data_IF_699131905233
#
_entry.id   IF_699131905233
#
_cell.length_a   1.000
_cell.length_b   1.000
_cell.length_c   1.000
_cell.angle_alpha   90.00
_cell.angle_beta   90.00
_cell.angle_gamma   90.00
#
_symmetry.space_group_name_H-M   'P 1'
#
loop_
_entity.id
_entity.type
_entity.pdbx_description
1 polymer ?
#
# COMPACT_ATOMS: atom_id res chain seq x y z
N UNK A 1 19.76 21.36 -5.71
CA UNK A 1 18.85 22.91 -5.87
C UNK A 1 17.53 22.04 -5.28
N UNK A 2 17.11 20.95 -5.84
CA UNK A 2 15.90 20.34 -5.19
C UNK A 2 15.97 20.12 -3.48
N UNK A 3 17.13 19.24 -3.30
CA UNK A 3 17.60 19.07 -2.17
C UNK A 3 17.06 20.18 -1.30
N UNK A 4 18.03 21.10 -1.38
CA UNK A 4 18.04 22.54 -0.41
C UNK A 4 16.65 22.69 -0.36
N UNK A 5 16.00 23.17 -1.30
CA UNK A 5 14.45 23.04 -1.27
C UNK A 5 13.80 22.35 -0.47
N UNK A 6 13.80 21.32 -0.47
CA UNK A 6 13.24 20.02 -0.02
C UNK A 6 13.52 20.32 1.82
N UNK A 7 14.51 20.39 2.13
CA UNK A 7 15.47 20.72 3.43
C UNK A 7 14.53 21.94 4.39
N UNK A 8 14.23 22.84 3.63
CA UNK A 8 13.82 24.05 3.57
C UNK A 8 12.47 24.17 3.94
N UNK A 9 12.02 23.55 3.26
CA UNK A 9 10.35 23.62 3.15
C UNK A 9 10.32 22.71 4.64
N UNK A 10 10.40 21.13 5.05
CA UNK A 10 10.77 20.24 6.13
C UNK A 10 11.12 21.18 7.10
N UNK A 11 12.04 21.92 7.40
CA UNK A 11 12.31 22.77 8.63
C UNK A 11 11.07 23.50 9.24
N UNK A 12 10.95 24.10 7.72
CA UNK A 12 9.64 25.69 8.15
C UNK A 12 8.15 24.72 8.95
N UNK A 13 7.97 23.40 7.86
CA UNK A 13 6.90 22.68 8.39
C UNK A 13 6.79 22.19 9.86
N UNK A 14 7.94 21.63 10.07
CA UNK A 14 8.48 21.48 11.61
C UNK A 14 8.16 22.50 12.51
N UNK A 15 8.80 23.44 12.17
CA UNK A 15 8.52 24.63 13.33
C UNK A 15 6.64 25.25 13.18
N UNK A 16 5.97 24.80 12.69
CA UNK A 16 4.61 25.38 12.71
C UNK A 16 3.67 24.07 13.17
N UNK A 17 2.97 25.18 14.34
CA UNK A 17 2.07 24.25 14.93
C UNK A 17 0.95 22.98 14.18
N UNK A 18 0.54 22.08 14.54
CA UNK A 18 -0.24 20.89 14.04
C UNK A 18 -1.36 21.97 14.14
N UNK A 19 -2.91 21.31 13.09
CA UNK A 19 -3.77 21.66 13.04
C UNK A 19 -4.28 22.96 12.48
N UNK A 20 -3.70 23.81 11.95
CA UNK A 20 -3.48 25.32 11.67
C UNK A 20 -4.41 25.36 10.38
N UNK A 21 -3.80 24.63 9.23
CA UNK A 21 -4.42 24.62 7.76
C UNK A 21 -5.45 24.28 7.67
N UNK A 22 -6.67 25.14 7.63
CA UNK A 22 -8.52 24.85 7.51
C UNK A 22 -8.23 24.30 5.79
N UNK A 23 -9.55 23.79 5.27
CA UNK A 23 -9.95 23.93 3.81
C UNK A 23 -9.68 25.05 3.24
N UNK A 24 -10.15 25.87 3.94
CA UNK A 24 -10.47 27.40 3.19
C UNK A 24 -9.00 27.48 2.70
N UNK A 25 -8.01 27.39 3.72
CA UNK A 25 -6.27 27.76 3.18
C UNK A 25 -5.86 26.88 2.11
N UNK A 26 -6.53 25.91 1.63
CA UNK A 26 -5.95 25.26 0.82
C UNK A 26 -5.72 25.58 -0.52
N UNK A 27 -6.89 26.19 -0.69
CA UNK A 27 -7.19 26.95 -2.22
C UNK A 27 -6.65 28.40 -2.65
N UNK A 28 -6.36 29.03 -1.15
CA UNK A 28 -5.52 30.15 -0.89
C UNK A 28 -4.27 30.29 -1.89
N UNK A 29 -4.27 31.66 -2.90
CA UNK A 29 -3.13 31.66 -3.16
C UNK A 29 -1.74 31.93 -2.33
N UNK A 30 -0.86 31.17 -2.43
CA UNK A 30 0.45 31.55 -1.93
C UNK A 30 1.68 32.44 -2.34
N UNK A 31 1.56 32.30 -4.34
CA UNK A 31 2.29 33.36 -4.63
C UNK A 31 1.40 34.18 -5.37
N UNK A 32 1.88 34.81 -6.35
CA UNK A 32 1.44 35.99 -7.44
C UNK A 32 1.14 35.56 -8.27
N UNK A 33 1.62 34.06 -8.92
CA UNK A 33 1.67 33.30 -10.03
C UNK A 33 0.50 32.36 -9.72
N UNK A 34 -0.39 32.46 -8.52
CA UNK A 34 -1.46 31.61 -8.24
C UNK A 34 -1.21 30.29 -7.78
N UNK A 35 -0.20 30.15 -7.41
CA UNK A 35 0.11 28.50 -6.93
C UNK A 35 -0.42 28.51 -5.11
N UNK A 36 -1.19 27.63 -5.31
CA UNK A 36 -2.12 27.44 -3.74
C UNK A 36 -1.17 25.72 -3.43
N UNK A 37 -1.88 25.35 -1.66
CA UNK A 37 -1.25 24.49 -0.97
C UNK A 37 -1.14 23.54 -1.99
N UNK A 38 -2.34 23.07 -2.41
CA UNK A 38 -2.60 21.96 -3.26
C UNK A 38 -1.86 21.83 -4.52
N UNK A 39 -1.17 22.95 -5.52
CA UNK A 39 -0.50 22.90 -5.88
C UNK A 39 1.06 22.30 -5.29
N UNK A 40 1.42 22.69 -4.10
CA UNK A 40 2.73 22.26 -3.60
C UNK A 40 2.30 20.58 -2.90
N UNK A 41 1.42 20.62 -2.56
CA UNK A 41 1.37 19.06 -2.25
C UNK A 41 0.93 17.93 -2.95
N UNK A 42 1.22 18.44 -4.38
CA UNK A 42 0.63 17.53 -5.52
C UNK A 42 2.08 17.69 -6.32
N UNK A 43 3.01 18.66 -6.21
CA UNK A 43 4.46 18.78 -6.51
C UNK A 43 5.29 17.43 -5.15
N UNK A 44 5.41 17.60 -4.40
CA UNK A 44 5.94 17.10 -3.51
C UNK A 44 5.41 15.69 -3.56
N UNK A 45 3.92 15.38 -3.55
CA UNK A 45 3.55 13.89 -3.66
C UNK A 45 4.08 13.45 -5.23
N UNK A 46 4.45 14.02 -6.14
CA UNK A 46 5.16 13.48 -7.71
C UNK A 46 5.95 13.45 -7.30
N UNK A 47 7.46 14.14 -6.85
CA UNK A 47 8.91 13.96 -6.03
C UNK A 47 8.95 13.36 -5.64
N UNK A 48 8.07 12.88 -4.30
CA UNK A 48 8.16 11.67 -3.42
C UNK A 48 8.13 10.26 -4.28
N UNK A 49 7.42 10.24 -5.73
CA UNK A 49 7.39 8.91 -6.28
C UNK A 49 8.24 8.86 -7.07
N UNK A 50 8.48 10.06 -7.86
CA UNK A 50 9.27 9.62 -9.14
C UNK A 50 10.77 10.22 -9.04
N UNK A 51 11.60 10.89 -7.93
CA UNK A 51 12.69 10.73 -7.75
C UNK A 51 13.84 9.95 -7.65
N UNK A 52 14.60 9.97 -8.73
CA UNK A 52 15.90 9.00 -8.80
C UNK A 52 16.20 8.57 -7.85
N UNK A 53 16.52 9.32 -6.71
CA UNK A 53 17.44 9.70 -5.40
C UNK A 53 16.40 9.03 -4.41
N UNK A 54 16.77 7.89 -3.93
CA UNK A 54 15.65 7.31 -2.97
C UNK A 54 15.87 7.90 -1.10
N UNK A 55 16.90 9.01 -0.67
CA UNK A 55 16.94 9.51 0.16
C UNK A 55 16.44 10.82 -0.20
N UNK A 56 15.87 11.75 -1.07
CA UNK A 56 15.22 12.68 -1.61
C UNK A 56 13.67 12.00 -1.89
N UNK A 57 13.63 10.94 -2.41
CA UNK A 57 12.05 10.59 -2.17
C UNK A 57 11.72 10.36 -0.82
N UNK A 58 12.52 10.17 0.35
CA UNK A 58 12.22 9.96 1.74
C UNK A 58 12.15 11.13 2.12
N UNK A 59 12.60 11.92 1.69
CA UNK A 59 12.41 13.87 2.74
C UNK A 59 11.24 14.20 2.30
N UNK A 60 10.90 13.97 0.95
CA UNK A 60 9.84 14.26 0.30
C UNK A 60 8.45 13.69 0.88
N UNK A 61 8.89 13.04 0.81
CA UNK A 61 7.65 11.98 1.46
C UNK A 61 7.43 12.11 3.35
N UNK A 62 8.28 12.22 3.87
CA UNK A 62 8.52 13.17 5.53
C UNK A 62 7.63 14.63 5.28
N UNK A 63 8.29 15.14 4.52
CA UNK A 63 7.43 16.38 4.37
C UNK A 63 6.07 16.35 3.62
N UNK A 64 5.29 15.71 2.92
CA UNK A 64 4.10 15.68 2.69
C UNK A 64 3.33 14.97 4.05
N UNK A 65 3.91 13.66 4.22
CA UNK A 65 3.66 13.72 5.67
C UNK A 65 3.07 14.48 6.59
N UNK A 66 3.99 15.49 6.91
CA UNK A 66 3.98 16.69 7.90
C UNK A 66 3.01 17.86 7.75
N UNK A 67 3.15 17.85 6.06
CA UNK A 67 2.05 19.53 5.57
C UNK A 67 0.53 18.53 5.86
N UNK A 68 0.17 17.48 5.70
CA UNK A 68 -0.89 16.98 6.12
C UNK A 68 -1.14 16.87 7.58
N UNK A 69 -0.17 16.47 8.80
CA UNK A 69 -0.62 16.87 10.00
C UNK A 69 -0.20 18.83 10.20
N UNK A 70 -0.31 19.38 9.74
CA UNK A 70 -0.75 20.78 9.86
C UNK A 70 -1.99 20.73 9.50
N UNK A 71 -2.53 20.56 8.86
CA UNK A 71 -4.38 20.59 8.30
C UNK A 71 -4.44 20.59 9.30
N UNK A 72 -6.02 21.09 9.91
CA UNK A 72 -7.14 20.34 10.08
C UNK A 72 -8.11 19.31 9.81
N UNK A 73 -8.54 18.46 10.66
CA UNK A 73 -9.45 17.33 10.09
C UNK A 73 -10.35 17.22 8.99
N UNK A 74 -10.80 18.19 8.86
CA UNK A 74 -11.05 18.51 7.13
C UNK A 74 -10.56 18.57 6.14
N UNK A 75 -9.30 19.28 5.89
CA UNK A 75 -8.27 19.55 5.29
C UNK A 75 -7.44 17.96 5.11
N UNK A 76 -7.11 17.40 6.32
CA UNK A 76 -6.25 16.32 6.22
C UNK A 76 -7.15 15.47 4.97
N UNK A 77 -8.76 15.64 5.57
CA UNK A 77 -9.62 14.14 4.97
C UNK A 77 -9.49 14.30 3.24
N UNK A 78 -9.63 15.76 3.41
CA UNK A 78 -9.43 15.78 1.81
C UNK A 78 -8.58 15.50 0.70
N UNK A 79 -7.28 15.64 1.36
CA UNK A 79 -5.51 15.85 1.25
C UNK A 79 -5.56 14.33 0.93
N UNK A 80 -6.06 13.42 2.00
CA UNK A 80 -5.58 11.65 2.16
C UNK A 80 -6.61 11.33 1.19
N UNK A 81 -7.92 11.58 0.64
CA UNK A 81 -9.09 11.12 -0.02
C UNK A 81 -8.36 11.37 -1.85
N UNK A 82 -7.51 12.97 -1.83
CA UNK A 82 -7.20 13.28 -3.11
C UNK A 82 -5.83 12.08 -3.43
N UNK A 83 -5.03 11.75 -2.70
CA UNK A 83 -4.23 10.60 -2.70
C UNK A 83 -4.20 9.08 -2.94
N UNK A 84 -5.69 9.01 -2.23
CA UNK A 84 -5.90 7.59 -2.69
C UNK A 84 -7.10 7.70 -4.09
N UNK A 85 -7.44 8.65 -4.55
CA UNK A 85 -8.19 8.38 -5.88
C UNK A 85 -7.50 9.33 -6.78
N UNK A 86 -6.84 10.26 -6.50
CA UNK A 86 -6.10 11.27 -8.03
C UNK A 86 -4.88 11.12 -8.01
N UNK A 87 -4.09 10.02 -7.22
CA UNK A 87 -2.66 10.55 -7.43
C UNK A 87 -2.63 8.84 -8.59
N UNK A 88 -2.07 9.33 -9.34
CA UNK A 88 -1.26 8.37 -10.87
C UNK A 88 -0.09 6.91 -9.95
N UNK A 89 0.25 7.65 -8.85
CA UNK A 89 1.43 6.38 -8.76
C UNK A 89 0.90 5.54 -7.54
N UNK A 90 0.36 4.49 -7.51
CA UNK A 90 0.27 2.86 -7.11
C UNK A 90 1.28 3.22 -5.21
N UNK A 91 2.67 3.31 -5.86
CA UNK A 91 2.93 3.50 -4.33
C UNK A 91 2.89 4.26 -3.38
N UNK A 92 2.49 5.63 -4.05
CA UNK A 92 2.19 6.70 -2.98
C UNK A 92 0.51 6.27 -3.02
N UNK A 93 -0.48 5.19 -3.37
CA UNK A 93 -1.55 5.23 -2.82
C UNK A 93 -1.39 4.43 -1.30
N UNK A 94 -0.41 3.31 -1.87
CA UNK A 94 -0.34 2.30 -0.93
C UNK A 94 0.34 2.88 0.80
N UNK A 95 1.32 3.71 0.31
CA UNK A 95 1.64 4.90 1.44
C UNK A 95 0.56 5.54 2.17
N UNK A 96 -0.28 6.12 1.57
CA UNK A 96 -1.33 7.03 1.94
C UNK A 96 -1.87 6.08 3.25
N UNK A 97 -2.35 4.73 2.48
CA UNK A 97 -3.45 3.79 3.20
C UNK A 97 -2.31 3.63 5.11
N UNK A 98 -1.06 4.05 5.44
CA UNK A 98 -0.46 4.51 6.12
C UNK A 98 -0.33 5.82 6.81
N UNK A 99 -0.45 6.61 6.31
CA UNK A 99 -1.01 8.07 6.82
C UNK A 99 -2.22 7.93 7.49
N UNK A 100 -3.29 7.77 6.80
CA UNK A 100 -4.58 7.08 7.26
C UNK A 100 -4.47 6.38 8.32
N UNK A 101 -4.05 5.72 8.24
CA UNK A 101 -3.75 4.34 9.69
C UNK A 101 -3.61 5.37 10.63
N UNK A 102 -2.33 6.38 10.92
CA UNK A 102 -1.87 6.43 11.86
C UNK A 102 -2.00 7.81 12.40
N UNK A 103 -3.95 8.58 11.27
CA UNK A 103 -4.25 9.95 11.86
C UNK A 103 -5.54 9.44 12.35
N UNK A 104 -6.52 8.14 12.26
CA UNK A 104 -7.31 7.38 12.83
C UNK A 104 -6.69 6.36 14.09
N UNK A 105 -5.40 5.85 14.06
CA UNK A 105 -4.62 5.67 15.49
C UNK A 105 -4.61 6.99 16.50
N UNK A 106 -4.02 8.02 16.60
CA UNK A 106 -4.16 9.27 16.91
C UNK A 106 -5.60 9.83 17.37
N UNK A 107 -6.27 9.64 16.04
CA UNK A 107 -7.49 9.87 16.67
C UNK A 107 -8.51 8.98 17.55
N UNK A 108 -8.56 7.80 17.57
CA UNK A 108 -8.65 6.70 18.67
C UNK A 108 -8.03 6.46 20.15
N UNK A 109 -6.65 7.11 20.06
CA UNK A 109 -6.26 7.31 20.91
C UNK A 109 -6.76 8.36 22.02
N UNK A 110 -7.13 9.34 21.16
CA UNK A 110 -7.64 10.37 21.85
C UNK A 110 -9.12 10.67 22.53
N UNK A 111 -9.78 9.78 21.26
CA UNK A 111 -11.40 9.38 22.49
C UNK A 111 -11.20 8.33 23.15
N UNK A 112 -10.61 7.32 23.18
CA UNK A 112 -10.31 6.24 24.31
C UNK A 112 -10.04 6.93 25.77
N UNK A 113 -9.22 8.11 25.48
CA UNK A 113 -8.31 8.61 26.86
C UNK A 113 -9.49 9.68 27.44
N UNK A 114 -10.10 10.66 26.51
CA UNK A 114 -11.22 11.49 26.87
C UNK A 114 -12.39 10.86 28.22
N UNK A 115 -12.43 11.22 28.95
CA UNK A 115 -13.54 11.29 29.60
C UNK A 115 -14.65 11.91 29.83
N UNK A 116 -14.84 13.06 29.39
CA UNK A 116 -15.83 13.96 28.54
C UNK A 116 -16.08 14.35 27.20
N UNK A 117 -17.46 14.54 26.59
CA UNK A 117 -17.68 14.44 25.21
C UNK A 117 -17.28 16.14 24.34
N UNK A 118 -16.64 16.24 24.98
CA UNK A 118 -15.79 17.68 23.87
C UNK A 118 -14.87 16.95 22.86
N UNK A 119 -15.49 17.21 21.68
CA UNK A 119 -14.75 17.29 20.18
C UNK A 119 -14.03 16.12 20.08
N UNK A 120 -14.96 14.76 19.76
CA UNK A 120 -14.19 13.62 19.57
C UNK A 120 -13.48 14.25 17.77
N UNK A 121 -12.06 13.67 17.70
CA UNK A 121 -11.77 13.70 16.58
C UNK A 121 -12.62 12.94 15.32
N UNK A 122 -12.59 14.18 13.91
CA UNK A 122 -13.08 13.03 12.85
C UNK A 122 -12.38 11.76 12.67
N UNK A 123 -11.62 11.61 12.74
CA UNK A 123 -10.75 10.57 12.81
C UNK A 123 -10.91 9.38 13.72
N UNK A 124 -11.88 9.18 14.68
CA UNK A 124 -12.30 8.45 15.69
C UNK A 124 -13.68 8.62 15.27
N UNK A 125 -14.50 8.94 14.18
CA UNK A 125 -15.93 8.31 14.05
C UNK A 125 -16.65 8.11 12.51
N UNK A 126 -17.70 7.67 12.37
CA UNK A 126 -17.94 7.13 11.26
C UNK A 126 -17.70 7.55 9.61
N UNK A 127 -17.20 8.79 9.91
CA UNK A 127 -16.78 9.75 8.74
C UNK A 127 -15.47 8.48 7.98
N UNK A 128 -14.69 8.17 8.81
CA UNK A 128 -13.55 7.29 8.22
C UNK A 128 -13.94 6.26 7.74
N UNK A 129 -15.01 5.59 7.86
CA UNK A 129 -15.65 4.63 6.88
C UNK A 129 -15.98 4.83 5.61
N UNK A 130 -16.83 6.00 5.67
CA UNK A 130 -17.54 6.09 5.10
C UNK A 130 -16.65 6.95 3.92
N UNK A 131 -15.63 7.41 4.06
CA UNK A 131 -14.44 8.35 3.55
C UNK A 131 -13.42 7.08 2.82
N UNK A 132 -13.16 6.46 3.45
CA UNK A 132 -11.60 5.58 3.23
C UNK A 132 -12.10 4.66 2.53
N UNK A 133 -12.84 3.44 3.33
CA UNK A 133 -12.68 2.39 3.14
C UNK A 133 -13.23 1.66 1.84
N UNK A 134 -14.62 2.64 0.78
CA UNK A 134 -14.65 2.26 -0.40
C UNK A 134 -13.26 3.03 -1.36
N UNK A 135 -12.33 3.42 -1.25
CA UNK A 135 -11.51 3.63 -1.68
C UNK A 135 -10.15 2.65 -1.40
N UNK A 136 -9.95 2.36 -0.33
CA UNK A 136 -9.37 0.87 0.53
C UNK A 136 -9.38 -0.13 -0.36
N UNK A 137 -10.50 -0.68 0.47
CA UNK A 137 -11.07 -1.98 0.40
C UNK A 137 -12.30 -2.30 -0.42
N UNK A 138 -12.71 -1.92 -1.79
CA UNK A 138 -13.35 -1.71 -2.96
C UNK A 138 -12.21 -1.64 -3.95
N UNK A 139 -12.64 -2.56 -5.42
CA UNK A 139 -12.26 -2.43 -6.36
C UNK A 139 -13.07 -1.80 -7.21
N UNK A 140 -12.40 -0.32 -8.00
CA UNK A 140 -13.59 0.73 -8.36
C UNK A 140 -14.03 -0.18 -9.94
N UNK A 141 -12.96 -1.60 -10.54
CA UNK A 141 -12.88 -1.95 -11.24
C UNK A 141 -13.07 -3.57 -10.93
N UNK A 142 -13.78 -4.62 -11.69
CA UNK A 142 -13.29 -5.82 -11.78
C UNK A 142 -12.21 -6.05 -12.32
N UNK A 143 -11.41 -5.51 -13.62
CA UNK A 143 -10.24 -5.34 -13.95
C UNK A 143 -9.55 -5.88 -12.61
N UNK A 144 -8.77 -5.11 -11.80
CA UNK A 144 -7.99 -5.54 -10.69
C UNK A 144 -7.31 -6.95 -11.04
N UNK A 145 -8.38 -8.00 -10.45
CA UNK A 145 -8.29 -9.18 -10.14
C UNK A 145 -8.44 -10.66 -11.77
N UNK A 146 -8.27 -9.71 -12.73
CA UNK A 146 -8.03 -9.64 -14.08
C UNK A 146 -6.84 -10.72 -14.12
N UNK A 147 -5.58 -10.43 -14.46
CA UNK A 147 -4.61 -11.05 -14.31
C UNK A 147 -3.63 -10.58 -13.17
N UNK A 148 -2.36 -11.65 -13.79
CA UNK A 148 -1.36 -11.71 -12.04
C UNK A 148 -0.79 -10.44 -12.21
N UNK A 149 -0.95 -10.23 -13.43
CA UNK A 149 0.03 -8.98 -13.66
C UNK A 149 -0.55 -7.60 -13.02
N UNK A 150 -1.42 -7.52 -13.19
CA UNK A 150 -2.00 -6.23 -12.35
C UNK A 150 -1.94 -6.70 -10.80
N UNK A 151 -2.32 -7.73 -10.54
CA UNK A 151 -2.37 -8.01 -9.59
C UNK A 151 -1.15 -7.65 -8.74
N UNK A 152 0.75 -8.21 -9.37
CA UNK A 152 1.27 -8.00 -8.47
C UNK A 152 1.87 -6.17 -8.51
N UNK A 153 1.69 -5.24 -9.85
CA UNK A 153 1.02 -4.12 -9.44
C UNK A 153 0.85 -3.39 -7.93
N UNK A 154 -0.69 -3.55 -8.61
CA UNK A 154 -1.20 -3.38 -6.73
C UNK A 154 -1.35 -4.12 -5.40
N UNK A 155 -0.21 -5.11 -5.67
CA UNK A 155 -0.02 -6.16 -4.33
C UNK A 155 1.04 -5.14 -3.31
N UNK A 156 1.15 -3.96 -2.93
CA UNK A 156 1.04 -3.10 -2.08
C UNK A 156 0.28 -2.64 -1.63
N UNK A 157 -0.53 -2.24 -3.12
CA UNK A 157 -1.85 -1.65 -2.51
C UNK A 157 -2.99 -2.15 -1.69
N UNK A 158 -3.21 -3.41 -1.88
CA UNK A 158 -3.80 -4.97 -1.25
C UNK A 158 -3.69 -4.85 -0.41
N UNK A 159 -2.17 -5.69 0.20
CA UNK A 159 -1.21 -5.63 1.49
C UNK A 159 -1.87 -4.70 2.72
N UNK A 160 -1.46 -3.29 2.10
CA UNK A 160 -1.74 -2.35 2.98
C UNK A 160 -3.48 -1.86 2.78
N UNK A 161 -4.16 -2.31 2.50
CA UNK A 161 -5.45 -2.42 2.47
C UNK A 161 -6.40 -3.11 3.67
N UNK A 162 -5.37 -4.55 3.29
CA UNK A 162 -6.02 -5.60 4.14
C UNK A 162 -5.21 -5.39 5.88
N UNK A 163 -3.93 -4.98 6.04
CA UNK A 163 -3.47 -4.60 7.33
C UNK A 163 -4.15 -3.38 7.28
N UNK A 164 -4.50 -2.52 7.31
CA UNK A 164 -5.33 -1.26 7.59
C UNK A 164 -6.91 -1.83 7.94
N UNK A 165 -7.33 -3.05 7.29
CA UNK A 165 -8.70 -2.95 8.17
C UNK A 165 -8.63 -4.22 9.17
N UNK A 166 -7.31 -5.34 9.55
CA UNK A 166 -6.88 -5.37 9.97
C UNK A 166 -6.57 -4.81 11.51
N UNK A 167 -5.97 -3.75 11.00
CA UNK A 167 -6.09 -2.73 12.44
C UNK A 167 -6.81 -1.95 12.80
N UNK A 168 -7.94 -1.67 11.92
CA UNK A 168 -9.36 -1.18 12.15
C UNK A 168 -10.16 -2.34 13.13
N UNK A 169 -10.32 -3.08 13.00
CA UNK A 169 -11.02 -4.19 13.34
C UNK A 169 -10.25 -4.37 15.00
N UNK A 170 -8.63 -4.46 15.29
CA UNK A 170 -8.24 -5.03 16.45
C UNK A 170 -8.50 -3.96 17.26
N UNK A 171 -8.40 -2.51 16.81
CA UNK A 171 -8.05 -1.56 17.37
C UNK A 171 -9.43 -0.96 17.76
N UNK A 172 -10.56 -0.61 17.26
CA UNK A 172 -11.72 -0.03 17.53
C UNK A 172 -12.58 -1.01 18.06
N UNK A 173 -12.49 -0.87 19.37
CA UNK A 173 -13.05 -1.98 20.36
C UNK A 173 -14.46 -1.47 20.88
N UNK A 174 -14.76 0.06 20.44
CA UNK A 174 -16.21 0.37 21.14
C UNK A 174 -16.92 0.58 19.42
N UNK A 175 -16.41 0.19 18.62
CA UNK A 175 -17.06 0.44 17.16
C UNK A 175 -16.86 1.98 16.87
N UNK A 176 -16.28 2.83 17.59
CA UNK A 176 -16.66 4.53 17.12
C UNK A 176 -16.31 4.61 15.57
N UNK A 177 -15.58 3.87 14.73
CA UNK A 177 -15.68 4.47 13.50
C UNK A 177 -16.66 3.69 12.74
N UNK A 178 -17.33 2.64 13.14
CA UNK A 178 -18.51 1.66 12.44
C UNK A 178 -17.68 0.68 11.72
N UNK A 179 -17.02 0.46 11.86
CA UNK A 179 -16.45 -0.90 11.04
C UNK A 179 -16.73 -2.27 11.48
N UNK A 180 -17.93 -2.26 12.23
CA UNK A 180 -18.19 -3.42 13.11
C UNK A 180 -19.55 -3.05 12.74
N UNK A 181 -19.79 -2.90 11.94
CA UNK A 181 -21.52 -2.49 11.38
C UNK A 181 -21.60 -3.80 10.45
N UNK A 182 -22.54 -5.12 10.81
CA UNK A 182 -22.80 -5.87 9.90
C UNK A 182 -22.62 -5.86 8.45
N UNK A 183 -23.11 -4.34 8.12
CA UNK A 183 -23.52 -4.26 6.59
C UNK A 183 -22.26 -4.01 6.23
N UNK A 184 -21.41 -3.17 7.10
CA UNK A 184 -20.30 -2.92 6.49
C UNK A 184 -18.52 -4.33 6.33
N UNK A 185 -19.21 -5.24 7.29
CA UNK A 185 -18.47 -6.23 7.56
C UNK A 185 -19.10 -7.05 6.53
N UNK A 186 -20.03 -6.97 5.77
CA UNK A 186 -20.65 -8.23 4.76
C UNK A 186 -20.25 -7.51 3.53
N UNK A 187 -20.28 -6.27 3.20
CA UNK A 187 -20.18 -5.47 1.97
C UNK A 187 -18.73 -5.80 1.49
N UNK A 188 -17.56 -5.27 2.70
CA UNK A 188 -16.30 -5.91 2.51
C UNK A 188 -16.09 -6.93 2.22
N UNK A 189 -16.59 -7.93 3.03
CA UNK A 189 -16.51 -9.27 2.56
C UNK A 189 -16.57 -9.52 1.08
N UNK A 190 -18.09 -9.29 0.58
CA UNK A 190 -19.02 -9.92 -0.48
C UNK A 190 -17.96 -9.17 -2.23
N UNK A 191 -17.07 -7.47 -1.78
CA UNK A 191 -16.33 -6.69 -2.58
C UNK A 191 -15.04 -6.80 -2.57
N UNK A 192 -14.70 -7.40 -1.72
CA UNK A 192 -12.90 -7.04 -1.43
C UNK A 192 -12.37 -8.42 -1.12
N UNK A 193 -12.90 -8.89 0.33
CA UNK A 193 -12.13 -10.26 1.09
C UNK A 193 -12.50 -11.67 -0.04
N UNK A 194 -13.78 -11.94 -0.46
CA UNK A 194 -13.84 -12.98 -1.45
C UNK A 194 -13.46 -12.78 -2.49
N UNK A 195 -13.67 -12.08 -2.96
CA UNK A 195 -12.95 -12.04 -4.81
C UNK A 195 -11.33 -12.36 -4.31
N UNK A 196 -10.45 -11.62 -4.07
CA UNK A 196 -9.14 -11.80 -3.54
C UNK A 196 -9.04 -13.03 -3.21
N UNK A 197 -9.23 -13.76 -2.11
CA UNK A 197 -8.84 -15.19 -2.19
C UNK A 197 -9.16 -15.65 -2.86
N UNK A 198 -10.56 -15.90 -3.31
CA UNK A 198 -10.85 -17.21 -4.77
C UNK A 198 -9.56 -16.73 -6.02
N UNK A 199 -9.28 -15.53 -6.33
CA UNK A 199 -8.39 -14.93 -7.33
C UNK A 199 -6.55 -15.87 -6.53
N UNK A 200 -5.99 -15.22 -5.42
CA UNK A 200 -4.69 -16.01 -4.79
C UNK A 200 -5.09 -17.61 -4.99
N UNK A 201 -6.45 -17.86 -4.56
CA UNK A 201 -6.29 -19.93 -4.61
C UNK A 201 -6.20 -20.18 -5.74
N UNK A 202 -7.08 -19.42 -6.73
CA UNK A 202 -6.91 -20.14 -8.30
C UNK A 202 -5.26 -19.98 -8.60
N UNK A 203 -4.34 -18.64 -8.47
CA UNK A 203 -3.49 -18.60 -9.41
C UNK A 203 -2.11 -19.50 -8.52
N UNK A 204 -2.04 -19.63 -6.96
CA UNK A 204 -1.76 -20.31 -6.04
C UNK A 204 -1.32 -21.91 -6.75
N UNK A 205 -2.81 -22.41 -7.14
CA UNK A 205 -2.81 -23.69 -7.39
C UNK A 205 -2.12 -23.65 -8.85
N UNK A 206 -2.40 -22.94 -9.82
CA UNK A 206 -1.73 -22.66 -11.18
C UNK A 206 -0.24 -22.36 -11.44
N UNK A 207 0.26 -21.66 -10.52
CA UNK A 207 1.68 -21.53 -10.20
C UNK A 207 2.44 -23.25 -9.85
N UNK A 208 1.75 -23.42 -9.25
CA UNK A 208 2.00 -24.16 -8.27
C UNK A 208 2.23 -25.73 -8.97
N UNK A 209 1.18 -26.17 -10.18
CA UNK A 209 1.58 -27.21 -11.57
C UNK A 209 2.46 -26.62 -12.37
N UNK A 210 2.85 -25.04 -13.02
CA UNK A 210 4.07 -24.71 -13.85
C UNK A 210 5.12 -25.05 -12.84
N UNK A 211 5.39 -24.94 -11.31
CA UNK A 211 6.55 -25.29 -10.81
C UNK A 211 6.89 -26.72 -10.92
N UNK A 212 5.68 -27.93 -10.48
CA UNK A 212 5.92 -29.08 -10.71
C UNK A 212 6.57 -29.51 -12.31
N UNK A 213 5.46 -28.95 -13.01
CA UNK A 213 5.97 -29.65 -14.73
C UNK A 213 7.16 -28.93 -14.89
N UNK A 214 7.90 -27.73 -14.70
CA UNK A 214 9.04 -27.32 -14.93
C UNK A 214 10.34 -28.50 -13.97
N UNK A 215 9.96 -28.32 -12.70
CA UNK A 215 10.91 -29.07 -12.25
C UNK A 215 11.19 -30.66 -12.71
N UNK A 216 10.32 -31.55 -13.45
CA UNK A 216 9.95 -32.46 -13.90
C UNK A 216 10.91 -32.66 -15.25
N UNK A 217 10.43 -31.79 -15.82
CA UNK A 217 11.62 -31.52 -17.22
C UNK A 217 12.59 -30.99 -17.01
N UNK A 218 13.49 -30.51 -16.06
CA UNK A 218 14.65 -30.41 -16.18
C UNK A 218 15.44 -31.89 -15.08
N UNK A 219 14.93 -32.52 -14.18
CA UNK A 219 15.04 -33.86 -14.12
C UNK A 219 15.03 -34.69 -15.30
N UNK A 220 14.56 -34.71 -16.25
CA UNK A 220 14.41 -35.76 -17.17
C UNK A 220 15.65 -35.16 -18.33
N UNK A 221 16.45 -33.77 -18.64
CA UNK A 221 17.64 -33.23 -19.40
C UNK A 221 18.63 -33.60 -18.51
N UNK A 222 18.41 -33.81 -17.32
CA UNK A 222 19.77 -34.27 -16.64
C UNK A 222 20.36 -35.54 -16.86
N UNK A 223 19.80 -36.70 -17.59
CA UNK A 223 20.07 -38.00 -18.01
C UNK A 223 21.18 -38.31 -18.90
N UNK A 224 21.09 -37.06 -19.99
CA UNK A 224 21.76 -37.48 -21.25
C UNK A 224 22.99 -36.13 -21.37
N UNK A 225 24.07 -36.29 -20.75
CA UNK A 225 25.80 -35.80 -21.55
C UNK A 225 26.80 -35.82 -19.94
N UNK A 226 27.78 -37.65 -20.51
CA UNK A 226 28.56 -37.73 -19.24
C UNK A 226 29.29 -36.02 -19.64
N UNK A 227 30.01 -35.52 -18.68
CA UNK A 227 30.80 -34.53 -18.44
C UNK A 227 32.04 -34.80 -17.46
N UNK A 228 33.29 -34.90 -17.25
CA UNK A 228 34.10 -35.07 -16.39
C UNK A 228 34.24 -34.40 -15.42
N UNK A 229 34.50 -34.81 -14.59
CA UNK A 229 35.21 -34.15 -12.92
C UNK A 229 36.32 -33.29 -12.88
N UNK A 230 35.86 -31.78 -12.74
CA UNK A 230 36.72 -30.87 -12.14
C UNK A 230 36.51 -29.53 -12.00
N UNK A 231 36.45 -29.55 -11.22
CA UNK A 231 36.71 -27.79 -10.21
C UNK A 231 35.52 -27.37 -8.95
N UNK A 232 35.80 -26.16 -8.10
CA UNK A 232 36.01 -26.20 -6.71
C UNK A 232 34.90 -25.43 -6.37
N UNK A 233 34.28 -26.09 -5.09
CA UNK A 233 33.76 -25.20 -4.12
C UNK A 233 33.94 -23.57 -4.26
N UNK A 234 33.31 -22.73 -4.91
CA UNK A 234 32.70 -21.44 -4.07
C UNK A 234 31.55 -21.63 -3.27
N UNK A 235 31.68 -20.37 -1.95
CA UNK A 235 30.41 -20.77 -1.17
C UNK A 235 30.05 -18.80 -1.65
N UNK A 236 28.90 -19.49 -2.23
CA UNK A 236 27.55 -18.80 -3.11
C UNK A 236 26.87 -17.65 -1.57
N UNK A 237 27.42 -16.46 -1.15
CA UNK A 237 26.21 -16.00 -0.25
C UNK A 237 24.80 -15.25 -0.88
N UNK A 238 23.47 -15.54 -0.42
CA UNK A 238 22.69 -14.83 -1.08
C UNK A 238 22.40 -13.72 -1.32
N UNK A 239 23.07 -13.03 -2.54
CA UNK A 239 23.01 -11.53 -2.86
C UNK A 239 21.82 -11.78 -4.25
N UNK A 240 20.68 -11.26 -3.33
CA UNK A 240 19.43 -10.67 -4.48
C UNK A 240 18.96 -9.29 -4.99
N UNK A 241 20.25 -9.61 -6.29
CA UNK A 241 19.83 -8.38 -7.05
C UNK A 241 19.00 -8.87 -8.22
N UNK A 242 17.93 -8.04 -8.25
CA UNK A 242 17.21 -7.93 -9.14
C UNK A 242 16.73 -6.72 -9.34
N UNK A 243 17.93 -6.08 -10.63
CA UNK A 243 17.98 -5.14 -11.48
C UNK A 243 17.09 -5.58 -12.39
N UNK A 244 15.82 -4.90 -12.64
CA UNK A 244 14.97 -4.79 -13.96
C UNK A 244 15.58 -3.94 -14.59
N UNK A 245 16.31 -3.56 -15.61
CA UNK A 245 16.79 -2.43 -16.53
C UNK A 245 15.53 -2.48 -17.34
N UNK A 246 14.67 -1.48 -17.31
CA UNK A 246 13.20 -1.61 -17.74
C UNK A 246 13.49 -0.90 -19.83
N UNK A 247 15.02 -1.35 -20.11
CA UNK A 247 14.98 -0.30 -21.26
C UNK A 247 15.13 -1.70 -22.33
N UNK A 248 14.73 -3.03 -22.54
CA UNK A 248 14.72 -3.64 -23.96
C UNK A 248 13.74 -4.32 -23.96
N UNK A 249 12.49 -3.84 -23.56
CA UNK A 249 11.20 -5.02 -23.98
C UNK A 249 11.26 -4.96 -25.45
N UNK A 250 11.14 -5.71 -26.16
CA UNK A 250 10.77 -6.62 -27.19
C UNK A 250 11.42 -8.06 -27.61
N UNK A 251 10.76 -8.76 -27.34
CA UNK A 251 11.01 -10.46 -27.75
C UNK A 251 12.53 -11.39 -26.90
N UNK A 252 13.15 -11.02 -25.81
CA UNK A 252 13.87 -11.68 -25.64
C UNK A 252 13.63 -13.07 -24.79
N UNK A 253 12.68 -13.76 -25.24
CA UNK A 253 12.07 -14.87 -23.78
C UNK A 253 12.85 -15.53 -22.76
N UNK A 254 12.69 -15.40 -22.02
CA UNK A 254 12.73 -15.40 -20.44
C UNK A 254 13.20 -17.21 -20.39
N UNK A 255 14.85 -17.13 -19.87
CA UNK A 255 15.24 -18.60 -19.54
C UNK A 255 14.67 -19.26 -17.90
N UNK A 256 14.37 -20.74 -18.41
CA UNK A 256 13.65 -21.61 -17.60
C UNK A 256 13.75 -21.26 -16.17
N UNK A 257 14.82 -20.85 -15.62
CA UNK A 257 15.49 -20.67 -14.26
C UNK A 257 14.85 -19.14 -14.29
N UNK A 258 14.88 -17.92 -15.18
CA UNK A 258 14.25 -16.93 -14.74
C UNK A 258 12.41 -17.28 -14.70
N UNK A 259 12.37 -17.94 -15.12
CA UNK A 259 10.30 -18.07 -15.22
C UNK A 259 10.29 -19.13 -13.62
N UNK A 260 11.42 -19.48 -13.16
CA UNK A 260 10.93 -20.68 -12.07
C UNK A 260 11.11 -19.64 -10.88
N UNK A 261 11.95 -18.67 -10.80
CA UNK A 261 12.39 -17.60 -10.07
C UNK A 261 11.19 -16.36 -9.73
N UNK A 262 10.41 -16.48 -11.19
CA UNK A 262 9.66 -15.08 -11.56
C UNK A 262 8.16 -16.16 -10.74
N UNK A 263 7.61 -17.20 -10.93
CA UNK A 263 6.89 -18.13 -10.35
C UNK A 263 6.97 -18.31 -9.25
N UNK A 264 8.39 -18.14 -8.22
CA UNK A 264 8.19 -18.47 -6.86
C UNK A 264 7.87 -17.46 -6.33
N UNK A 265 8.57 -16.03 -6.82
CA UNK A 265 8.21 -14.70 -6.35
C UNK A 265 6.83 -14.49 -6.09
N UNK A 266 6.14 -14.89 -7.18
CA UNK A 266 4.68 -14.83 -7.12
C UNK A 266 3.93 -15.46 -6.41
N UNK A 267 4.21 -16.64 -6.23
CA UNK A 267 3.66 -17.85 -5.70
C UNK A 267 3.35 -16.99 -4.31
N UNK A 268 4.97 -16.44 -3.90
CA UNK A 268 5.08 -16.23 -2.42
C UNK A 268 4.38 -14.69 -1.93
N UNK A 269 4.40 -13.78 -3.16
CA UNK A 269 3.23 -12.65 -2.87
C UNK A 269 1.81 -13.05 -2.80
N UNK A 270 1.54 -13.94 -3.32
CA UNK A 270 -0.30 -14.60 -3.65
C UNK A 270 -0.19 -15.10 -1.92
N UNK A 271 0.86 -16.04 -1.56
CA UNK A 271 0.54 -16.79 -0.15
C UNK A 271 0.34 -15.66 1.09
N UNK A 272 1.34 -14.45 0.90
CA UNK A 272 1.75 -13.08 1.82
C UNK A 272 -0.04 -12.87 1.72
N UNK A 273 -0.84 -12.42 0.52
CA UNK A 273 -1.84 -11.70 0.79
C UNK A 273 -3.31 -13.10 1.06
N UNK A 274 -3.23 -14.49 1.03
CA UNK A 274 -4.20 -14.86 1.24
C UNK A 274 -3.80 -15.10 2.76
N UNK A 275 -2.58 -15.32 3.01
CA UNK A 275 -2.34 -15.42 5.35
C UNK A 275 -3.35 -14.32 6.17
N UNK A 276 -2.93 -13.07 4.97
CA UNK A 276 -3.54 -11.57 5.68
C UNK A 276 -4.87 -11.92 5.63
N UNK A 277 -5.40 -12.34 4.35
CA UNK A 277 -7.06 -12.40 4.60
C UNK A 277 -7.67 -13.58 5.47
N UNK A 278 -6.83 -14.55 5.53
CA UNK A 278 -6.95 -15.76 7.15
C UNK A 278 -6.93 -14.92 8.53
N UNK A 279 -6.34 -14.12 8.41
CA UNK A 279 -5.72 -13.09 9.39
C UNK A 279 -6.92 -12.01 9.40
N UNK A 280 -7.59 -11.71 8.80
CA UNK A 280 -9.06 -10.63 8.68
C UNK A 280 -9.94 -11.64 9.32
N UNK A 281 -10.25 -12.86 9.04
CA UNK A 281 -11.23 -14.13 9.24
C UNK A 281 -11.04 -14.34 10.66
N UNK A 282 -9.80 -14.78 11.10
CA UNK A 282 -10.17 -15.16 12.15
C UNK A 282 -10.18 -13.82 13.22
N UNK A 283 -9.99 -12.47 12.95
CA UNK A 283 -10.20 -11.14 13.79
C UNK A 283 -11.52 -11.40 13.64
N UNK A 284 -12.36 -11.34 12.67
CA UNK A 284 -13.89 -11.44 12.92
C UNK A 284 -14.63 -12.60 13.81
N UNK A 285 -14.02 -13.72 13.39
CA UNK A 285 -14.86 -15.16 13.99
C UNK A 285 -14.61 -15.01 15.91
N UNK A 286 -13.02 -14.09 16.04
CA UNK A 286 -12.86 -14.33 17.63
C UNK A 286 -14.03 -13.10 18.47
N UNK A 287 -14.35 -11.80 17.75
CA UNK A 287 -15.02 -11.28 18.49
C UNK A 287 -16.73 -11.35 18.29
N UNK A 288 -17.06 -12.65 17.73
CA UNK A 288 -18.22 -12.94 17.61
C UNK A 288 -18.81 -13.88 18.65
N UNK A 289 -17.43 -14.71 19.50
CA UNK A 289 -17.63 -15.43 20.40
C UNK A 289 -17.36 -14.36 21.94
#
# INVERSE_FOLDING_TARGET
>A
MADKTLLVLLYLAERNEENTISSDNLESKLSKDGTTIVHLYQAITTFASTSPNEYLRFIAFQLLSRLITLCKDDAKIFLLKELLTSCPFETMKSAAIGIVKDNIAQGLNKAYKRKSADKSSIFASRVIVDTFLPHILRFESSSVLVNEKEFSEKHGFIMQGLNFYIFLLMRDEKNLTGVWDDKQISETNKEYIVPIKEKCDNWINECGKKIQELSKNFQDQTHVDHIPSNLPEERQTMEFDISFEEDSLNNMALTPSQELKLLQYNLFNMQLVRDAIDRVQQVLVKKNK
#
